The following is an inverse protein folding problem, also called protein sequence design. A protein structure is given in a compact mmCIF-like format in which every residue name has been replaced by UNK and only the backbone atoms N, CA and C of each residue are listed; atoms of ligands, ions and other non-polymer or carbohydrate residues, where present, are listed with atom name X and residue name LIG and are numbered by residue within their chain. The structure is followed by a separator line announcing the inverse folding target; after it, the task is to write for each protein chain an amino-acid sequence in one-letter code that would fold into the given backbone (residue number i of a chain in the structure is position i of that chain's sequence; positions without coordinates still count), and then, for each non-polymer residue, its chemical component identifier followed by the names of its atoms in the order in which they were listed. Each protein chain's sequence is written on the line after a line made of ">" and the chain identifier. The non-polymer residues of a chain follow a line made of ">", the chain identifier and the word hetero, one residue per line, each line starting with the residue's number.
data_IF_037230998752
#
_entry.id   IF_037230998752
#
_cell.length_a   1.000
_cell.length_b   1.000
_cell.length_c   1.000
_cell.angle_alpha   90.00
_cell.angle_beta   90.00
_cell.angle_gamma   90.00
#
_symmetry.space_group_name_H-M   'P 1'
#
loop_
_entity.id
_entity.type
_entity.pdbx_description
1 polymer ?
#
# COMPACT_ATOMS: atom_id res chain seq x y z
N UNK A 1 -10.58 -25.05 -4.53
CA UNK A 1 -10.23 -23.66 -5.27
C UNK A 1 -9.94 -23.52 -6.08
N UNK A 2 -10.82 -22.45 -6.97
CA UNK A 2 -10.64 -22.12 -8.54
C UNK A 2 -8.82 -21.32 -8.54
N UNK A 3 -7.97 -21.95 -9.69
CA UNK A 3 -6.79 -21.57 -9.68
C UNK A 3 -6.95 -19.70 -9.89
N UNK A 4 -7.92 -19.27 -10.12
CA UNK A 4 -8.34 -18.12 -9.94
C UNK A 4 -8.36 -17.50 -8.55
N UNK A 5 -8.86 -18.30 -7.80
CA UNK A 5 -8.73 -17.43 -6.32
C UNK A 5 -7.59 -18.26 -5.73
N UNK A 6 -6.79 -18.73 -6.37
CA UNK A 6 -5.35 -18.82 -5.90
C UNK A 6 -4.34 -17.78 -6.41
N UNK A 7 -4.63 -17.39 -8.03
CA UNK A 7 -3.63 -16.21 -8.06
C UNK A 7 -4.05 -15.19 -7.69
N UNK A 8 -5.52 -14.49 -6.96
CA UNK A 8 -5.80 -13.76 -6.74
C UNK A 8 -5.48 -13.78 -5.19
N UNK A 9 -5.54 -14.41 -4.25
CA UNK A 9 -4.28 -14.55 -2.95
C UNK A 9 -3.16 -14.59 -3.05
N UNK A 10 -2.47 -14.89 -4.10
CA UNK A 10 -0.69 -14.20 -4.49
C UNK A 10 -0.83 -12.91 -4.94
N UNK A 11 -1.59 -12.36 -5.61
CA UNK A 11 -1.74 -11.13 -5.66
C UNK A 11 -1.49 -10.33 -4.81
N UNK A 12 -3.31 -10.52 -3.94
CA UNK A 12 -2.91 -9.59 -2.52
C UNK A 12 -2.24 -10.09 -1.34
N UNK A 13 -1.63 -11.22 -1.03
CA UNK A 13 -0.40 -10.50 -0.57
C UNK A 13 1.16 -10.30 -0.70
N UNK A 14 0.84 -10.04 -2.30
CA UNK A 14 2.22 -9.36 -2.73
C UNK A 14 2.01 -8.11 -2.83
N UNK A 15 1.20 -7.23 -2.68
CA UNK A 15 0.34 -6.06 -2.77
C UNK A 15 0.73 -5.34 -0.99
N UNK A 16 0.42 -6.41 -0.53
CA UNK A 16 0.23 -6.43 1.06
C UNK A 16 2.14 -6.05 1.43
N UNK A 17 2.42 -7.43 1.01
CA UNK A 17 3.60 -7.45 1.66
C UNK A 17 4.96 -5.96 1.07
N UNK A 18 4.59 -5.65 -0.12
CA UNK A 18 5.40 -4.55 -1.33
C UNK A 18 4.68 -3.19 -0.26
N UNK A 19 3.38 -2.98 0.20
CA UNK A 19 3.38 -1.25 1.09
C UNK A 19 4.04 -2.11 2.74
N UNK A 20 3.53 -3.36 2.72
CA UNK A 20 4.51 -3.17 4.47
C UNK A 20 6.26 -2.53 4.14
N UNK A 21 7.20 -3.52 3.19
CA UNK A 21 8.27 -3.28 2.93
C UNK A 21 8.13 -1.60 2.77
N UNK A 22 7.71 -0.66 2.10
CA UNK A 22 7.49 0.55 1.67
C UNK A 22 7.65 1.42 2.84
N UNK A 23 6.55 0.83 4.07
CA UNK A 23 6.13 1.61 5.59
C UNK A 23 7.07 1.42 6.72
N UNK A 24 7.73 0.07 6.87
CA UNK A 24 8.97 -0.23 7.26
C UNK A 24 10.02 0.55 6.72
N UNK A 25 10.32 0.58 5.07
CA UNK A 25 11.33 1.44 5.12
C UNK A 25 11.64 3.15 4.91
N UNK A 26 10.47 3.43 5.30
CA UNK A 26 10.12 4.80 5.91
C UNK A 26 10.37 5.08 7.19
N UNK A 27 9.99 4.02 8.07
CA UNK A 27 10.34 4.30 9.18
C UNK A 27 11.48 4.15 9.89
N UNK A 28 12.22 3.17 9.21
CA UNK A 28 14.10 2.95 9.51
C UNK A 28 14.97 3.56 8.60
N UNK A 29 14.94 4.44 7.63
CA UNK A 29 15.70 5.01 7.08
C UNK A 29 14.51 6.13 6.22
N UNK A 30 14.37 6.74 6.68
CA UNK A 30 13.90 7.89 6.12
C UNK A 30 14.42 9.12 4.62
N UNK A 31 15.52 8.53 4.86
CA UNK A 31 16.55 9.10 3.57
C UNK A 31 16.04 8.63 2.64
N UNK A 32 15.38 7.07 2.37
CA UNK A 32 14.97 6.50 1.33
C UNK A 32 13.91 7.41 0.57
N UNK A 33 13.31 8.25 1.16
CA UNK A 33 12.17 8.64 0.87
C UNK A 33 11.48 8.69 -0.78
N UNK A 34 12.31 9.06 -1.21
CA UNK A 34 12.93 9.09 -2.88
C UNK A 34 12.71 7.68 -3.85
N UNK A 35 13.05 6.55 -3.22
CA UNK A 35 12.81 5.59 -3.68
C UNK A 35 11.50 4.94 -3.57
N UNK A 36 11.00 5.10 -1.83
CA UNK A 36 9.53 4.82 -1.30
C UNK A 36 8.37 5.17 -2.13
N UNK A 37 8.62 6.79 -2.77
CA UNK A 37 8.10 7.24 -4.08
C UNK A 37 8.01 6.96 -5.48
N UNK A 38 8.87 6.65 -5.83
CA UNK A 38 9.43 5.81 -6.94
C UNK A 38 8.15 4.26 -6.80
N UNK A 39 8.05 3.66 -5.49
CA UNK A 39 7.52 2.16 -5.24
C UNK A 39 6.28 2.13 -5.07
N UNK A 40 6.06 2.87 -4.52
CA UNK A 40 4.47 3.70 -4.22
C UNK A 40 3.69 3.68 -5.29
N UNK A 41 4.23 4.62 -6.41
CA UNK A 41 3.87 4.98 -7.41
C UNK A 41 3.39 3.53 -8.59
N UNK A 42 4.75 2.73 -8.39
CA UNK A 42 4.56 1.37 -9.07
C UNK A 42 2.94 0.52 -8.29
N UNK A 43 3.26 0.28 -7.19
CA UNK A 43 2.16 -0.30 -6.02
C UNK A 43 0.66 0.71 -6.58
N UNK A 44 0.46 1.98 -6.57
CA UNK A 44 -0.23 2.53 -7.24
C UNK A 44 -0.99 1.96 -8.57
N UNK A 45 -0.29 1.67 -8.95
CA UNK A 45 -0.59 1.37 -10.85
C UNK A 45 -1.30 -0.09 -10.79
N UNK A 46 -0.78 -0.75 -9.39
CA UNK A 46 -1.57 -1.86 -9.70
C UNK A 46 -2.74 -1.96 -8.74
N UNK A 47 -3.10 -1.01 -8.17
CA UNK A 47 -4.95 -0.54 -7.47
C UNK A 47 -5.83 -0.78 -8.65
N UNK A 48 -6.00 -0.63 -9.60
CA UNK A 48 -6.97 -0.70 -10.46
C UNK A 48 -7.14 -2.83 -10.69
N UNK A 49 -6.18 -3.20 -10.66
CA UNK A 49 -6.35 -4.28 -11.39
C UNK A 49 -7.24 -5.35 -9.69
N UNK A 50 -5.88 -4.84 -8.58
CA UNK A 50 -6.59 -5.33 -7.21
C UNK A 50 -7.76 -5.22 -6.87
N UNK A 51 -8.83 -3.61 -6.99
CA UNK A 51 -9.83 -3.39 -6.87
C UNK A 51 -11.29 -4.65 -7.78
N UNK A 52 -11.17 -4.42 -9.36
CA UNK A 52 -11.61 -5.24 -9.94
C UNK A 52 -11.84 -6.99 -9.75
N UNK A 53 -10.25 -7.61 -8.67
CA UNK A 53 -10.71 -8.52 -8.92
C UNK A 53 -10.89 -9.28 -7.36
N UNK A 54 -10.79 -7.81 -6.45
CA UNK A 54 -11.07 -8.14 -4.71
C UNK A 54 -12.93 -8.06 -5.13
N UNK A 55 -13.09 -6.91 -5.99
CA UNK A 55 -14.89 -7.14 -6.09
C UNK A 55 -15.14 -8.44 -6.85
N UNK A 56 -14.65 -8.72 -7.41
CA UNK A 56 -14.69 -10.03 -8.09
C UNK A 56 -15.36 -11.53 -7.93
N UNK A 57 -14.85 -11.32 -6.49
CA UNK A 57 -14.14 -12.24 -5.37
C UNK A 57 -14.78 -12.12 -4.28
N UNK A 58 -15.97 -11.00 -3.97
CA UNK A 58 -16.04 -10.62 -2.55
C UNK A 58 -15.58 -10.43 -1.57
N UNK A 59 -14.15 -9.99 -1.78
CA UNK A 59 -13.19 -9.57 -1.05
C UNK A 59 -13.42 -7.80 -0.42
N UNK A 60 -14.12 -7.86 0.56
CA UNK A 60 -14.66 -5.97 0.73
C UNK A 60 -13.83 -5.64 1.34
N UNK A 61 -13.02 -6.16 2.32
CA UNK A 61 -12.36 -5.84 3.07
C UNK A 61 -10.80 -5.11 2.45
N UNK A 62 -10.20 -5.88 1.56
CA UNK A 62 -9.36 -5.67 0.73
C UNK A 62 -9.33 -4.47 -0.29
N UNK A 63 -10.55 -4.63 -0.78
CA UNK A 63 -11.55 -3.11 -1.42
C UNK A 63 -11.09 -2.41 -0.61
N UNK A 64 -11.79 -2.20 0.21
CA UNK A 64 -11.93 -0.86 1.07
C UNK A 64 -10.30 -0.55 1.54
N UNK A 65 -9.50 -1.63 1.81
CA UNK A 65 -8.24 -1.35 1.75
C UNK A 65 -7.24 -0.65 0.35
N UNK A 66 -7.66 -0.79 -0.69
CA UNK A 66 -7.69 -0.75 -2.06
C UNK A 66 -7.93 0.51 -2.21
N UNK A 67 -9.22 1.19 -1.83
CA UNK A 67 -9.91 2.61 -2.22
C UNK A 67 -8.55 3.33 -1.29
N UNK A 68 -8.66 3.02 0.15
CA UNK A 68 -8.01 4.21 0.94
C UNK A 68 -6.36 3.76 1.12
N UNK A 69 -5.69 3.31 0.49
CA UNK A 69 -4.30 3.55 0.25
C UNK A 69 -4.29 4.35 -0.86
N UNK A 70 -5.05 3.88 -2.14
CA UNK A 70 -5.47 5.33 -3.11
C UNK A 70 -5.11 6.67 -2.59
N UNK A 71 -6.21 6.49 -1.79
CA UNK A 71 -6.38 8.75 -1.03
C UNK A 71 -5.14 8.73 -0.13
N UNK A 72 -4.10 7.19 0.91
CA UNK A 72 -3.18 7.99 1.27
C UNK A 72 -2.30 8.15 0.24
N UNK A 73 -1.82 7.32 -0.88
CA UNK A 73 -0.51 7.59 -1.50
C UNK A 73 -1.02 8.97 -2.40
N UNK A 74 -2.18 9.37 -2.60
CA UNK A 74 -2.23 11.01 -3.33
C UNK A 74 -2.36 12.28 -2.17
N UNK A 75 -1.93 11.43 -1.04
CA UNK A 75 -1.68 13.01 0.37
C UNK A 75 0.15 12.26 0.40
N UNK A 76 0.40 10.88 0.84
CA UNK A 76 1.66 10.76 1.20
C UNK A 76 3.00 11.19 -0.10
N UNK A 77 2.36 11.28 -1.21
CA UNK A 77 3.37 11.30 -2.54
C UNK A 77 4.21 12.72 -2.32
N UNK A 78 3.08 13.54 -2.58
CA UNK A 78 3.55 15.10 -2.42
C UNK A 78 4.38 15.29 -1.05
N UNK A 79 4.06 14.86 0.43
CA UNK A 79 4.73 14.99 1.43
C UNK A 79 5.95 14.79 1.58
N UNK A 80 6.29 13.02 1.35
CA UNK A 80 7.89 12.48 0.69
C UNK A 80 8.48 13.25 -0.38
N UNK A 81 8.00 14.50 -1.37
CA UNK A 81 8.62 14.84 -2.16
C UNK A 81 9.44 15.95 -1.51
N UNK A 82 8.14 16.79 -0.56
CA UNK A 82 9.06 17.81 -0.05
C UNK A 82 10.80 17.58 1.17
N UNK A 83 11.28 17.57 0.23
CA UNK A 83 12.66 17.12 0.98
C UNK A 83 13.12 17.93 2.50
N UNK A 84 12.27 18.40 3.26
CA UNK A 84 12.46 19.62 4.27
C UNK A 84 13.10 18.75 5.46
N UNK A 85 11.92 17.71 5.94
CA UNK A 85 12.07 17.01 7.53
C UNK A 85 11.60 15.57 7.17
N UNK A 86 12.67 14.95 8.23
CA UNK A 86 12.34 13.48 8.06
C UNK A 86 11.10 13.09 8.72
N UNK A 87 10.40 14.12 9.77
CA UNK A 87 9.20 13.80 10.12
C UNK A 87 8.17 13.03 9.21
N UNK A 88 7.93 13.94 8.15
CA UNK A 88 7.39 13.79 6.77
C UNK A 88 7.43 11.94 6.55
N UNK A 89 8.56 11.86 6.39
CA UNK A 89 8.93 10.20 5.62
C UNK A 89 8.02 9.23 7.10
N UNK A 90 7.66 9.53 8.54
CA UNK A 90 7.33 8.72 9.67
C UNK A 90 5.32 9.07 9.78
N UNK A 91 5.12 10.45 9.30
CA UNK A 91 3.71 10.76 9.11
C UNK A 91 3.14 9.25 7.95
N UNK A 92 3.98 10.16 6.61
CA UNK A 92 3.62 9.13 5.55
C UNK A 92 3.34 7.94 5.53
N UNK A 93 4.36 7.21 6.44
CA UNK A 93 4.25 5.35 6.98
C UNK A 93 3.43 5.13 7.81
N UNK A 94 2.57 6.65 8.78
CA UNK A 94 1.42 6.17 9.64
C UNK A 94 0.33 6.23 8.52
N UNK A 95 0.21 7.35 7.57
CA UNK A 95 -1.33 7.49 6.72
C UNK A 95 -1.21 5.88 5.93
N UNK A 96 0.04 5.23 5.53
CA UNK A 96 0.22 4.16 4.49
C UNK A 96 -0.85 3.06 5.46
N UNK A 97 0.07 3.06 6.90
CA UNK A 97 -0.24 1.84 7.46
C UNK A 97 -1.76 2.38 7.70
N UNK A 98 -2.36 3.09 8.24
CA UNK A 98 -4.23 3.50 8.29
C UNK A 98 -4.65 2.25 7.27
N UNK A 99 -4.15 2.93 5.87
CA UNK A 99 -5.13 2.49 4.80
C UNK A 99 -5.18 1.67 4.19
N UNK A 100 -4.82 0.18 5.36
CA UNK A 100 -4.97 -1.03 5.61
C UNK A 100 -5.34 -1.68 6.24
N UNK A 101 -6.32 -2.57 6.54
CA UNK A 101 -7.27 -3.52 7.29
C UNK A 101 -6.17 -4.88 7.45
N UNK A 102 -5.05 -4.63 8.43
CA UNK A 102 -4.46 -5.85 8.62
C UNK A 102 -4.90 -6.63 9.35
N UNK A 103 -5.64 -7.73 8.67
CA UNK A 103 -6.38 -8.76 9.58
C UNK A 103 -5.39 -9.39 9.90
N UNK A 104 -5.84 -9.36 11.67
CA UNK A 104 -4.84 -10.52 12.30
C UNK A 104 -4.96 -11.64 11.61
N UNK A 105 -3.55 -12.64 11.26
CA UNK A 105 -3.91 -14.03 11.26
C UNK A 105 -4.11 -14.18 12.59
N UNK A 106 -5.50 -15.19 13.05
CA UNK A 106 -5.57 -15.46 14.41
C UNK A 106 -5.45 -16.94 13.34
#
# INVERSE_FOLDING_TARGET
>A
MSTRASAYAKDRSYFLLLLQVQIGELRSNPDSRAQVVTRLRELFRMVPRCLENAHLLGDTLFYESCCTFQTACHSAIPILRKDEDPISAYMAADQLERSVSWENPQ
#
